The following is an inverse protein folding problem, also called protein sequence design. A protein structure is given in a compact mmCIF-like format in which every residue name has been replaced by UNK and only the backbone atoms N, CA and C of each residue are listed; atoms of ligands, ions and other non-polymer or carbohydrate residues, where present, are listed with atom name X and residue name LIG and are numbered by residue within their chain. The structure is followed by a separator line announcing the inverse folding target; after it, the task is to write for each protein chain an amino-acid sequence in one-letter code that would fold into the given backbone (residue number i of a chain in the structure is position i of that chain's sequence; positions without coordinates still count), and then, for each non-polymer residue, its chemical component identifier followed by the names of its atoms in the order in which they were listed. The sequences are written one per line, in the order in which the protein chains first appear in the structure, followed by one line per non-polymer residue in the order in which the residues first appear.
data_IF_751026187022
#
_entry.id   IF_751026187022
#
_cell.length_a   1.000
_cell.length_b   1.000
_cell.length_c   1.000
_cell.angle_alpha   90.00
_cell.angle_beta   90.00
_cell.angle_gamma   90.00
#
_symmetry.space_group_name_H-M   'P 1'
#
loop_
_entity.id
_entity.type
_entity.pdbx_description
1 polymer ?
#
# COMPACT_ATOMS: atom_id res chain seq x y z
N UNK A 1 12.33 22.49 -2.82
CA UNK A 1 12.29 21.08 -3.72
C UNK A 1 13.49 19.94 -3.02
N UNK A 2 14.03 20.54 -2.44
CA UNK A 2 15.42 19.08 -1.53
C UNK A 2 14.47 18.31 -0.27
N UNK A 3 13.59 19.27 0.26
CA UNK A 3 12.90 18.86 1.69
C UNK A 3 11.97 18.00 0.91
N UNK A 4 11.15 18.24 -0.44
CA UNK A 4 9.70 17.51 -0.62
C UNK A 4 10.94 16.12 -1.57
N UNK A 5 11.41 15.86 -2.13
CA UNK A 5 12.09 14.77 -2.39
C UNK A 5 12.48 13.82 -1.47
N UNK A 6 13.04 14.46 -0.36
CA UNK A 6 13.16 13.38 1.10
C UNK A 6 12.06 13.28 1.59
N UNK A 7 11.04 13.81 1.71
CA UNK A 7 9.74 13.32 2.40
C UNK A 7 9.25 12.40 0.84
N UNK A 8 9.37 12.75 -0.10
CA UNK A 8 8.74 11.27 -0.84
C UNK A 8 9.14 9.90 -0.77
N UNK A 9 10.78 10.02 -0.49
CA UNK A 9 11.86 9.21 -0.46
C UNK A 9 11.23 8.11 0.99
N UNK A 10 11.38 9.19 1.90
CA UNK A 10 11.13 8.86 3.11
C UNK A 10 9.16 7.83 3.19
N UNK A 11 8.85 8.69 2.46
CA UNK A 11 7.06 7.99 2.50
C UNK A 11 6.98 6.82 1.31
N UNK A 12 7.92 6.78 0.67
CA UNK A 12 8.18 5.80 -0.51
C UNK A 12 9.08 4.24 0.14
N UNK A 13 9.84 4.78 1.32
CA UNK A 13 10.60 3.58 2.15
C UNK A 13 9.47 3.13 3.15
N UNK A 14 8.55 3.88 3.63
CA UNK A 14 7.55 3.69 4.50
C UNK A 14 6.45 2.45 4.14
N UNK A 15 6.22 3.10 3.14
CA UNK A 15 5.30 2.22 2.31
C UNK A 15 5.81 0.83 1.57
N UNK A 16 6.79 0.57 1.15
CA UNK A 16 7.65 -0.52 0.89
C UNK A 16 7.89 -1.16 2.34
N UNK A 17 8.17 -0.90 3.19
CA UNK A 17 8.02 -1.35 4.81
C UNK A 17 6.92 -2.50 4.95
N UNK A 18 5.86 -1.43 4.93
CA UNK A 18 4.74 -1.79 5.45
C UNK A 18 3.99 -3.04 4.12
N UNK A 19 4.16 -2.38 2.73
CA UNK A 19 3.83 -3.60 1.96
C UNK A 19 4.66 -4.91 2.11
N UNK A 20 5.72 -5.19 2.60
CA UNK A 20 6.69 -6.23 2.59
C UNK A 20 6.41 -6.94 4.43
N UNK A 21 5.86 -5.98 5.03
CA UNK A 21 4.92 -6.26 6.37
C UNK A 21 3.38 -7.45 6.06
N UNK A 22 3.04 -6.69 5.31
CA UNK A 22 1.36 -7.37 4.55
C UNK A 22 1.53 -8.59 3.75
N UNK A 23 2.87 -8.45 2.88
CA UNK A 23 2.81 -9.69 2.35
C UNK A 23 3.24 -10.93 3.12
N UNK A 24 4.06 -10.49 3.81
CA UNK A 24 4.81 -11.88 5.07
C UNK A 24 3.61 -12.41 5.97
N UNK A 25 2.69 -11.20 6.80
CA UNK A 25 1.84 -11.70 7.13
C UNK A 25 0.39 -12.15 6.58
N UNK A 26 0.33 -12.30 5.15
CA UNK A 26 -0.48 -13.23 4.43
C UNK A 26 -0.19 -14.44 4.05
N UNK A 27 1.13 -14.31 3.90
CA UNK A 27 1.50 -15.76 4.10
C UNK A 27 1.47 -16.47 5.22
N UNK A 28 1.92 -15.68 6.11
CA UNK A 28 1.00 -16.75 7.62
C UNK A 28 -0.39 -16.99 7.68
N UNK A 29 -0.88 -16.25 7.29
CA UNK A 29 -2.13 -16.14 7.11
C UNK A 29 -2.48 -17.48 6.38
N UNK A 30 -2.08 -17.48 4.84
CA UNK A 30 -2.43 -18.85 3.77
C UNK A 30 -1.94 -19.91 4.62
N UNK A 31 -0.61 -19.71 5.23
CA UNK A 31 -0.37 -21.45 5.90
C UNK A 31 -1.09 -21.56 7.05
N UNK A 32 -1.47 -20.58 7.76
CA UNK A 32 -2.22 -20.99 9.20
C UNK A 32 -3.92 -21.91 8.57
N UNK A 33 -4.40 -20.94 7.55
CA UNK A 33 -5.49 -22.04 6.87
C UNK A 33 -5.17 -23.04 6.45
N UNK A 34 -3.96 -23.17 5.44
CA UNK A 34 -3.63 -24.86 4.88
C UNK A 34 -3.39 -25.95 6.27
N UNK A 35 -3.19 -25.63 7.57
CA UNK A 35 -2.59 -26.22 8.39
C UNK A 35 -4.21 -26.97 8.89
N UNK A 36 -4.92 -25.78 8.98
CA UNK A 36 -7.06 -26.21 9.79
C UNK A 36 -6.84 -27.12 8.64
N UNK A 37 -7.28 -26.78 7.67
CA UNK A 37 -7.78 -27.48 6.40
C UNK A 37 -7.46 -29.27 6.28
N UNK A 38 -5.86 -29.22 6.68
CA UNK A 38 -4.92 -30.38 6.78
C UNK A 38 -5.84 -30.91 7.69
N UNK A 39 -6.21 -30.41 9.25
CA UNK A 39 -5.90 -31.14 10.78
C UNK A 39 -8.01 -31.44 10.63
N UNK A 40 -8.30 -30.80 9.47
CA UNK A 40 -9.91 -30.88 9.38
C UNK A 40 -10.10 -32.54 8.68
N UNK A 41 -9.13 -32.52 7.53
CA UNK A 41 -9.12 -33.49 6.60
C UNK A 41 -8.57 -34.72 7.26
N UNK A 42 -7.56 -34.47 8.29
CA UNK A 42 -7.17 -35.50 8.85
C UNK A 42 -7.86 -35.78 9.94
N UNK A 43 -8.87 -35.40 10.76
CA UNK A 43 -10.03 -35.57 11.54
C UNK A 43 -11.36 -36.35 10.91
N UNK A 44 -11.16 -35.84 9.50
CA UNK A 44 -12.50 -36.62 8.70
C UNK A 44 -11.53 -38.20 8.78
N UNK A 45 -10.47 -38.40 7.95
CA UNK A 45 -10.05 -39.99 7.55
C UNK A 45 -9.81 -40.42 8.72
N UNK A 46 -9.25 -40.05 9.91
CA UNK A 46 -8.80 -40.56 11.04
C UNK A 46 -10.63 -40.96 11.68
N UNK A 47 -11.37 -40.59 11.85
CA UNK A 47 -13.22 -41.10 11.92
C UNK A 47 -13.87 -42.15 10.74
N UNK A 48 -13.19 -41.77 10.08
CA UNK A 48 -13.82 -42.98 8.82
C UNK A 48 -13.09 -44.36 9.02
N UNK A 49 -11.73 -44.31 9.02
CA UNK A 49 -10.56 -45.43 9.48
C UNK A 49 -11.13 -45.97 10.88
N UNK A 50 -11.58 -45.52 11.79
CA UNK A 50 -11.88 -45.77 13.26
C UNK A 50 -13.60 -46.25 12.79
N UNK A 51 -14.42 -45.79 12.15
CA UNK A 51 -15.95 -46.55 11.73
C UNK A 51 -15.85 -47.95 11.66
N UNK A 52 -14.82 -47.68 10.38
CA UNK A 52 -14.47 -49.03 9.46
C UNK A 52 -14.16 -50.40 10.55
N UNK A 53 -12.87 -49.84 11.74
CA UNK A 53 -12.31 -51.02 12.58
C UNK A 53 -13.37 -51.21 13.61
N UNK A 54 -14.22 -50.70 14.23
CA UNK A 54 -15.47 -50.70 15.10
C UNK A 54 -16.38 -51.80 14.73
N UNK A 55 -16.65 -51.65 13.25
CA UNK A 55 -17.50 -52.52 12.25
C UNK A 55 -16.56 -53.83 12.74
N UNK A 56 -15.56 -54.47 12.59
CA UNK A 56 -14.47 -55.43 12.44
C UNK A 56 -13.94 -56.03 13.79
N UNK A 57 -14.00 -55.45 15.14
CA UNK A 57 -13.52 -55.62 16.00
C UNK A 57 -14.07 -54.70 17.03
N UNK A 58 -14.59 -55.28 18.40
CA UNK A 58 -15.01 -54.32 19.34
C UNK A 58 -14.07 -54.32 20.75
N UNK A 59 -12.79 -53.72 20.88
CA UNK A 59 -12.10 -54.29 21.67
C UNK A 59 -12.17 -52.67 22.40
N UNK A 60 -13.01 -52.84 23.99
CA UNK A 60 -12.59 -51.77 24.85
C UNK A 60 -11.92 -50.68 24.79
N UNK A 61 -10.51 -51.27 24.56
CA UNK A 61 -9.35 -50.32 25.01
C UNK A 61 -9.02 -49.81 23.69
N UNK A 62 -9.32 -50.23 22.95
CA UNK A 62 -9.06 -49.57 21.47
C UNK A 62 -10.13 -48.28 21.48
N UNK A 63 -11.31 -48.31 22.12
CA UNK A 63 -12.34 -47.40 21.76
C UNK A 63 -12.04 -46.31 22.90
N UNK A 64 -11.22 -46.64 23.87
CA UNK A 64 -10.41 -45.59 24.81
C UNK A 64 -9.04 -44.79 24.12
N UNK A 65 -8.56 -45.33 23.54
CA UNK A 65 -7.48 -44.80 22.45
C UNK A 65 -8.16 -44.13 21.30
N UNK A 66 -9.26 -44.36 20.65
CA UNK A 66 -9.88 -43.62 19.56
C UNK A 66 -10.12 -42.30 20.53
N UNK A 67 -10.87 -42.20 21.23
CA UNK A 67 -11.47 -41.47 22.54
C UNK A 67 -10.37 -40.33 22.67
N UNK A 68 -9.56 -40.42 23.73
CA UNK A 68 -7.99 -39.72 23.94
C UNK A 68 -7.54 -39.29 23.22
N UNK A 69 -7.46 -40.36 21.79
CA UNK A 69 -7.11 -39.45 20.32
C UNK A 69 -7.61 -38.14 19.75
N UNK A 70 -8.85 -38.52 19.98
CA UNK A 70 -10.06 -37.56 18.89
C UNK A 70 -10.06 -36.23 20.04
N UNK A 71 -10.22 -36.20 21.62
CA UNK A 71 -10.16 -35.21 22.30
C UNK A 71 -8.70 -34.62 22.00
N UNK A 72 -7.46 -34.63 21.77
CA UNK A 72 -6.56 -34.31 21.28
C UNK A 72 -6.30 -33.82 20.28
N UNK A 73 -6.96 -34.55 19.16
CA UNK A 73 -7.28 -33.81 18.29
C UNK A 73 -8.43 -32.55 17.38
N UNK A 74 -9.31 -32.91 18.43
CA UNK A 74 -10.35 -31.31 18.74
C UNK A 74 -9.51 -30.28 19.01
N UNK A 75 -8.67 -30.72 20.69
CA UNK A 75 -8.16 -29.22 20.97
C UNK A 75 -6.55 -28.81 20.08
N UNK A 76 -6.31 -29.76 19.47
CA UNK A 76 -5.37 -29.00 17.90
C UNK A 76 -6.16 -28.36 17.35
N UNK A 77 -7.34 -28.99 16.79
CA UNK A 77 -8.26 -28.16 15.91
C UNK A 77 -8.27 -26.76 16.59
N UNK A 78 -9.00 -26.94 17.70
CA UNK A 78 -9.30 -25.35 18.38
C UNK A 78 -8.60 -24.77 18.46
N UNK A 79 -7.20 -24.89 19.13
CA UNK A 79 -5.45 -24.17 19.03
C UNK A 79 -5.66 -23.67 17.78
N UNK A 80 -5.69 -24.55 16.80
CA UNK A 80 -5.37 -23.90 14.94
C UNK A 80 -6.23 -23.19 15.05
N UNK A 81 -7.15 -23.11 14.89
CA UNK A 81 -8.46 -22.03 14.95
C UNK A 81 -8.42 -20.73 15.00
N UNK A 82 -7.70 -20.69 16.73
CA UNK A 82 -7.16 -19.60 17.17
C UNK A 82 -6.11 -19.11 16.79
N UNK A 83 -5.16 -19.72 16.45
CA UNK A 83 -3.81 -19.37 15.58
C UNK A 83 -4.19 -19.09 14.16
N UNK A 84 -5.08 -19.35 13.23
CA UNK A 84 -5.92 -18.59 11.97
C UNK A 84 -6.61 -17.12 12.35
N UNK A 85 -7.29 -17.35 13.54
CA UNK A 85 -8.25 -15.89 13.93
C UNK A 85 -6.66 -14.62 14.17
N UNK A 86 -5.78 -15.25 15.04
CA UNK A 86 -4.90 -14.38 15.07
C UNK A 86 -4.37 -13.97 13.93
N UNK A 87 -3.88 -15.08 12.73
CA UNK A 87 -3.15 -14.22 11.35
C UNK A 87 -4.25 -13.74 10.96
N UNK A 88 -5.59 -13.74 10.86
CA UNK A 88 -6.75 -12.90 10.31
C UNK A 88 -6.40 -11.47 10.53
N UNK A 89 -6.38 -11.41 11.89
CA UNK A 89 -6.71 -10.24 12.91
C UNK A 89 -5.32 -9.28 12.26
N UNK A 90 -4.11 -9.73 12.12
CA UNK A 90 -2.53 -9.60 12.00
C UNK A 90 -2.82 -8.86 10.88
N UNK A 91 -3.41 -9.60 9.20
CA UNK A 91 -3.62 -9.41 8.15
C UNK A 91 -4.43 -8.11 8.59
N UNK A 92 -5.35 -8.29 8.63
CA UNK A 92 -6.44 -7.20 8.67
C UNK A 92 -6.10 -5.57 9.52
N UNK A 93 -4.88 -5.37 10.17
CA UNK A 93 -3.97 -4.49 10.69
C UNK A 93 -2.91 -3.87 9.69
N UNK A 94 -1.87 -5.27 9.02
CA UNK A 94 -1.06 -4.57 8.08
C UNK A 94 -1.66 -4.19 7.10
N UNK A 95 -2.83 -4.92 6.78
CA UNK A 95 -3.47 -3.80 5.42
C UNK A 95 -4.05 -2.74 5.42
N UNK A 96 -4.76 -2.22 6.91
CA UNK A 96 -5.21 -0.69 7.21
C UNK A 96 -3.48 -0.12 7.47
N UNK A 97 -2.48 -0.42 7.72
CA UNK A 97 -1.59 0.23 8.08
C UNK A 97 -0.98 0.56 6.72
N UNK A 98 -0.78 -0.38 5.83
CA UNK A 98 -0.30 -0.76 4.17
C UNK A 98 -1.24 0.20 3.33
N UNK A 99 -2.50 0.92 3.56
CA UNK A 99 -3.21 1.60 2.97
C UNK A 99 -2.80 2.90 3.58
N UNK A 100 -2.93 3.37 4.69
CA UNK A 100 -2.71 4.75 5.65
C UNK A 100 -1.41 5.04 4.80
N UNK A 101 -0.30 4.07 4.58
CA UNK A 101 1.11 4.39 3.96
C UNK A 101 0.90 5.18 2.37
N UNK A 102 -0.08 4.33 1.76
CA UNK A 102 -0.44 4.47 0.77
C UNK A 102 -1.04 5.91 0.21
N UNK A 103 -2.09 6.26 0.77
CA UNK A 103 -2.56 6.96 1.21
C UNK A 103 -1.52 8.84 1.26
N UNK A 104 -0.65 8.86 2.01
CA UNK A 104 0.53 9.65 2.21
C UNK A 104 1.13 9.91 1.47
N UNK A 105 1.99 8.33 0.62
CA UNK A 105 2.28 8.49 -0.73
C UNK A 105 1.86 9.28 -1.36
N UNK A 106 0.31 9.02 -1.86
CA UNK A 106 -0.10 9.84 -3.05
C UNK A 106 -0.65 11.17 -2.62
N UNK A 107 -0.71 11.36 -1.36
CA UNK A 107 -0.61 13.08 -1.07
C UNK A 107 0.55 13.75 -1.09
N UNK A 108 1.91 13.08 -0.50
CA UNK A 108 3.47 13.23 -0.98
C UNK A 108 3.51 13.77 -2.94
N UNK A 109 3.10 12.49 -3.87
CA UNK A 109 3.15 12.82 -5.29
C UNK A 109 2.13 14.13 -5.67
N UNK A 110 1.00 14.07 -5.15
CA UNK A 110 0.03 15.20 -5.37
C UNK A 110 0.64 16.41 -5.36
N UNK A 111 1.21 16.64 -3.53
CA UNK A 111 1.51 17.96 -3.34
C UNK A 111 2.90 18.04 -4.31
N UNK A 112 4.06 17.33 -4.72
CA UNK A 112 5.21 18.10 -5.61
C UNK A 112 4.21 18.18 -7.14
N UNK A 113 3.65 17.35 -7.42
CA UNK A 113 3.21 17.80 -8.61
C UNK A 113 2.05 19.30 -9.27
N UNK A 114 1.90 19.94 -7.97
CA UNK A 114 0.92 20.52 -7.77
C UNK A 114 1.93 22.00 -7.48
N UNK A 115 3.36 21.85 -7.18
CA UNK A 115 4.32 22.57 -6.80
C UNK A 115 4.94 22.59 -8.78
N UNK A 116 5.12 21.78 -9.05
CA UNK A 116 5.89 21.67 -10.28
C UNK A 116 4.96 22.42 -10.99
N UNK A 117 3.43 22.26 -11.44
CA UNK A 117 2.85 23.24 -12.11
C UNK A 117 2.38 24.47 -11.82
N UNK A 118 3.03 25.19 -10.50
CA UNK A 118 2.63 26.75 -10.15
C UNK A 118 3.95 27.03 -10.63
N UNK A 119 5.19 26.23 -10.20
CA UNK A 119 6.76 26.63 -10.77
C UNK A 119 6.22 26.68 -12.46
N UNK A 120 5.86 26.11 -12.75
CA UNK A 120 6.05 26.32 -14.67
C UNK A 120 5.10 27.18 -14.70
N UNK A 121 4.16 27.26 -14.18
CA UNK A 121 2.68 28.65 -14.28
C UNK A 121 3.82 29.96 -14.35
N UNK A 122 4.36 29.84 -12.45
CA UNK A 122 5.22 31.13 -12.56
C UNK A 122 6.29 31.57 -13.43
N UNK A 123 6.84 30.53 -13.82
CA UNK A 123 7.79 30.71 -15.40
C UNK A 123 7.35 30.82 -16.85
N UNK A 124 6.22 30.16 -16.81
CA UNK A 124 5.80 30.64 -18.14
C UNK A 124 4.79 32.01 -18.32
N UNK A 125 4.79 32.76 -16.97
CA UNK A 125 3.83 34.29 -17.00
C UNK A 125 5.22 35.16 -17.02
N UNK A 126 6.48 34.72 -16.63
CA UNK A 126 7.69 35.86 -16.61
C UNK A 126 8.52 35.74 -18.17
N UNK A 127 8.36 34.50 -18.65
CA UNK A 127 9.14 34.38 -19.92
C UNK A 127 7.68 35.28 -20.77
N UNK A 128 6.34 35.07 -21.02
CA UNK A 128 5.47 35.79 -21.19
C UNK A 128 5.64 37.42 -21.50
N UNK A 129 5.94 38.05 -19.93
CA UNK A 129 6.35 39.11 -19.90
C UNK A 129 7.65 39.72 -20.06
N UNK A 130 8.65 39.20 -20.16
CA UNK A 130 9.89 39.32 -21.17
C UNK A 130 9.56 39.41 -22.53
N UNK A 131 9.24 38.66 -23.27
CA UNK A 131 8.88 38.74 -24.31
C UNK A 131 7.96 39.86 -24.85
N UNK A 132 6.80 40.29 -23.80
CA UNK A 132 6.06 41.60 -24.33
C UNK A 132 7.17 43.02 -24.07
N UNK A 133 7.88 42.60 -23.17
CA UNK A 133 8.49 43.58 -22.82
C UNK A 133 9.80 44.33 -24.38
N UNK A 134 9.98 42.58 -24.78
CA UNK A 134 11.38 42.53 -25.71
C UNK A 134 10.64 42.87 -26.67
N UNK A 135 9.44 42.91 -27.37
CA UNK A 135 8.55 42.69 -28.15
C UNK A 135 7.87 44.63 -28.81
N UNK A 136 8.00 44.87 -27.35
CA UNK A 136 7.57 46.27 -27.37
C UNK A 136 8.72 47.53 -27.85
N UNK A 137 9.57 47.21 -27.11
CA UNK A 137 11.28 48.08 -27.46
C UNK A 137 11.37 47.69 -28.87
N UNK A 138 11.28 46.89 -29.34
CA UNK A 138 11.22 46.47 -31.04
C UNK A 138 10.31 47.19 -31.64
N UNK A 139 9.35 47.03 -31.09
CA UNK A 139 8.07 48.37 -31.99
C UNK A 139 8.41 49.40 -31.43
N UNK A 140 9.10 50.36 -30.95
CA UNK A 140 9.38 51.59 -30.55
C UNK A 140 10.49 51.98 -31.03
N UNK A 141 11.60 51.24 -31.53
CA UNK A 141 12.85 51.02 -32.28
C UNK A 141 12.36 50.78 -33.78
N UNK A 142 11.30 50.28 -34.85
CA UNK A 142 10.97 50.17 -35.82
C UNK A 142 10.21 51.82 -36.28
N UNK A 143 9.68 52.45 -35.14
CA UNK A 143 8.75 53.29 -35.25
C UNK A 143 9.43 54.83 -35.65
N UNK A 144 10.77 54.82 -34.74
CA UNK A 144 11.33 56.09 -34.85
C UNK A 144 11.22 56.57 -33.59
N UNK A 145 10.19 56.40 -32.60
CA UNK A 145 9.68 57.35 -31.85
C UNK A 145 10.94 57.21 -30.54
N UNK A 146 11.84 58.01 -30.58
CA UNK A 146 12.24 57.71 -29.23
C UNK A 146 11.63 58.78 -28.34
N UNK A 147 10.91 58.59 -27.09
CA UNK A 147 11.05 59.20 -25.54
C UNK A 147 11.56 60.44 -25.90
N UNK A 148 11.36 61.68 -26.15
CA UNK A 148 12.23 62.93 -25.54
C UNK A 148 13.06 63.69 -26.70
N UNK A 149 12.10 63.55 -28.12
CA UNK A 149 12.58 64.28 -28.80
C UNK A 149 11.53 65.47 -29.35
N UNK A 150 10.70 66.08 -28.28
CA UNK A 150 9.78 67.52 -28.89
C UNK A 150 10.47 68.03 -29.79
N UNK A 151 10.28 68.05 -30.74
CA UNK A 151 10.78 69.40 -32.05
C UNK A 151 10.06 70.97 -31.56
N UNK A 152 10.96 71.05 -31.37
CA UNK A 152 10.87 73.30 -31.28
C UNK A 152 10.33 73.56 -32.32
N UNK A 153 9.74 73.60 -33.00
CA UNK A 153 9.39 74.95 -34.04
C UNK A 153 9.71 76.32 -33.59
N UNK A 154 10.44 76.53 -34.17
CA UNK A 154 10.73 77.89 -34.01
C UNK A 154 9.35 78.88 -35.29
N UNK A 155 9.34 79.78 -33.64
CA UNK A 155 8.40 80.91 -34.07
C UNK A 155 8.70 81.72 -35.20
#
# INVERSE_FOLDING_TARGET
METLAALLDQAEAQRNIALAAFNQTRARRDAARTQSQELATYRSDYQQRWRAQFQRASALEIVRHYQQFSLRLDTAIEQQTHAEQVCETALARAEDTLAAHELRLASVRKLIERRSAEQARVQGRREQKQADELATRMALKRTGVLPGLRMRVPA
#
